data_IF_698237067107
#
_entry.id   IF_698237067107
#
_cell.length_a   1.000
_cell.length_b   1.000
_cell.length_c   1.000
_cell.angle_alpha   90.00
_cell.angle_beta   90.00
_cell.angle_gamma   90.00
#
_symmetry.space_group_name_H-M   'P 1'
#
loop_
_entity.id
_entity.type
_entity.pdbx_description
1 polymer ?
#
# COMPACT_ATOMS: atom_id res chain seq x y z
N UNK A 1 18.73 32.64 9.04
CA UNK A 1 18.13 31.27 9.28
C UNK A 1 17.74 30.32 8.30
N UNK A 2 18.32 29.27 8.33
CA UNK A 2 18.26 28.25 7.54
C UNK A 2 16.88 27.55 7.09
N UNK A 3 15.83 27.39 6.37
CA UNK A 3 14.68 26.76 6.08
C UNK A 3 14.79 25.68 5.51
N UNK A 4 14.81 24.40 5.65
CA UNK A 4 15.22 23.03 4.84
C UNK A 4 13.53 22.46 4.38
N UNK A 5 13.01 22.40 3.40
CA UNK A 5 11.59 22.14 3.23
C UNK A 5 11.76 20.82 2.21
N UNK A 6 11.17 20.07 2.44
CA UNK A 6 10.59 18.71 1.26
C UNK A 6 9.24 18.72 1.01
N UNK A 7 8.37 17.82 -0.03
CA UNK A 7 7.40 17.88 0.00
C UNK A 7 6.63 17.53 0.67
N UNK A 8 7.31 16.71 2.28
CA UNK A 8 6.77 15.93 3.03
C UNK A 8 7.29 16.18 4.79
N UNK A 9 8.34 17.08 4.57
CA UNK A 9 8.74 17.38 5.88
C UNK A 9 9.68 18.93 5.63
N UNK A 10 9.36 19.56 6.58
CA UNK A 10 9.36 21.31 6.90
C UNK A 10 10.74 21.11 8.15
N UNK A 11 11.59 21.42 8.44
CA UNK A 11 12.43 21.89 9.65
C UNK A 11 12.81 23.09 9.70
N UNK A 12 12.44 23.48 10.82
CA UNK A 12 13.13 25.18 10.69
C UNK A 12 14.32 24.86 12.45
N UNK A 13 14.14 26.06 12.68
CA UNK A 13 15.45 26.28 13.94
C UNK A 13 14.53 25.00 15.50
N UNK A 14 13.43 25.77 15.53
CA UNK A 14 12.53 25.40 16.66
C UNK A 14 11.65 23.73 16.79
N UNK A 15 11.42 23.55 15.30
CA UNK A 15 10.46 22.63 15.20
C UNK A 15 10.61 21.62 14.07
N UNK A 16 10.22 20.17 14.11
CA UNK A 16 10.27 19.61 12.48
C UNK A 16 8.67 19.46 12.33
N UNK A 17 8.02 20.22 11.02
CA UNK A 17 6.57 20.16 10.40
C UNK A 17 7.00 18.29 9.33
N UNK A 18 6.03 17.67 9.89
CA UNK A 18 5.43 16.93 8.99
C UNK A 18 4.61 17.81 7.91
N UNK A 19 4.52 17.49 6.46
CA UNK A 19 3.49 18.15 5.50
C UNK A 19 2.64 17.09 4.85
N UNK A 20 2.05 16.86 4.63
CA UNK A 20 0.85 16.13 3.58
C UNK A 20 0.36 17.09 2.39
N UNK A 21 1.08 17.20 0.92
CA UNK A 21 0.82 18.27 -0.24
C UNK A 21 1.11 19.56 0.22
N UNK A 22 2.38 19.67 1.32
CA UNK A 22 2.54 20.82 1.23
C UNK A 22 1.78 21.59 2.62
N UNK A 23 1.22 21.25 3.61
CA UNK A 23 0.07 21.16 4.72
C UNK A 23 0.69 20.74 6.16
N UNK A 24 1.15 21.22 6.69
CA UNK A 24 1.57 21.19 7.84
C UNK A 24 0.34 20.18 8.85
N UNK A 25 0.33 18.62 8.65
CA UNK A 25 -0.57 18.26 9.48
C UNK A 25 -0.09 17.81 10.98
N UNK A 26 1.08 17.86 11.24
CA UNK A 26 1.80 17.38 12.93
C UNK A 26 2.95 18.35 12.59
N UNK A 27 3.19 19.02 14.09
CA UNK A 27 4.46 19.90 14.23
C UNK A 27 5.38 19.28 15.41
N UNK A 28 6.27 18.93 15.71
CA UNK A 28 7.32 18.29 16.71
C UNK A 28 8.26 19.63 17.15
N UNK A 29 7.81 19.35 18.46
CA UNK A 29 9.41 20.07 18.69
C UNK A 29 10.84 19.51 18.77
N UNK A 30 11.89 19.84 18.39
CA UNK A 30 13.13 18.90 18.54
C UNK A 30 12.99 18.46 20.22
N UNK A 31 12.66 19.12 21.48
CA UNK A 31 12.51 18.41 22.09
C UNK A 31 11.71 17.27 22.71
N UNK A 32 11.19 17.03 21.67
CA UNK A 32 10.19 15.76 21.97
C UNK A 32 10.55 14.42 21.28
N UNK A 33 11.93 15.21 20.33
CA UNK A 33 12.48 13.77 19.30
C UNK A 33 13.48 13.32 19.97
N UNK A 34 13.56 12.34 20.76
CA UNK A 34 14.33 11.15 21.31
C UNK A 34 15.68 11.10 19.76
N UNK A 35 14.85 10.65 19.07
CA UNK A 35 15.88 9.94 17.78
C UNK A 35 15.24 10.23 16.35
N UNK A 36 15.93 10.70 15.29
CA UNK A 36 15.61 10.62 14.21
C UNK A 36 16.41 9.79 13.31
N UNK A 37 15.79 8.54 12.72
CA UNK A 37 16.71 7.80 12.01
C UNK A 37 15.99 7.59 10.46
N UNK A 38 16.81 7.94 9.32
CA UNK A 38 16.90 7.56 7.89
C UNK A 38 17.18 6.39 7.92
N UNK A 39 16.08 5.48 7.83
CA UNK A 39 16.17 4.09 6.92
C UNK A 39 15.90 3.14 6.25
N UNK A 40 16.12 2.49 5.55
CA UNK A 40 15.89 1.73 4.80
C UNK A 40 14.39 0.66 5.27
N UNK A 41 13.23 0.92 4.89
CA UNK A 41 11.90 0.11 5.89
C UNK A 41 10.82 -0.43 4.93
N UNK A 42 9.75 -0.73 5.36
CA UNK A 42 8.59 -1.13 4.80
C UNK A 42 7.48 0.04 4.69
N UNK A 43 7.34 0.78 3.43
CA UNK A 43 6.25 1.48 3.08
C UNK A 43 5.20 1.44 4.01
N UNK A 44 4.60 0.28 4.49
CA UNK A 44 3.50 -0.36 5.08
C UNK A 44 4.40 -0.71 5.94
N UNK A 45 3.40 0.12 7.45
CA UNK A 45 2.86 -0.27 8.62
C UNK A 45 3.33 -1.55 9.13
N UNK A 46 2.66 -2.64 8.43
CA UNK A 46 2.13 -3.95 8.66
C UNK A 46 2.51 -4.69 7.60
N UNK A 47 3.65 -5.12 6.77
CA UNK A 47 3.93 -5.35 5.34
C UNK A 47 3.39 -7.33 5.30
N UNK A 48 3.66 -7.89 6.55
CA UNK A 48 3.22 -9.04 6.99
C UNK A 48 1.70 -9.38 6.64
N UNK A 49 0.82 -8.59 7.20
CA UNK A 49 -0.31 -8.19 6.98
C UNK A 49 -0.81 -7.92 5.57
N UNK A 50 -0.43 -7.39 5.11
CA UNK A 50 -0.45 -6.67 3.41
C UNK A 50 -0.11 -7.74 2.60
N UNK A 51 1.20 -8.22 2.91
CA UNK A 51 1.59 -9.97 2.04
C UNK A 51 0.21 -10.55 1.76
N UNK A 52 -0.11 -11.27 3.71
CA UNK A 52 -1.16 -12.27 3.60
C UNK A 52 -2.73 -11.76 2.75
N UNK A 53 -3.24 -10.32 2.86
CA UNK A 53 -4.29 -9.75 2.51
C UNK A 53 -3.90 -9.87 0.48
N UNK A 54 -2.99 -9.63 0.27
CA UNK A 54 -2.35 -9.91 -1.07
C UNK A 54 -2.28 -10.97 -1.71
N UNK A 55 -1.80 -12.04 -0.86
CA UNK A 55 -2.01 -14.20 -1.03
C UNK A 55 -3.49 -13.76 -1.53
N UNK A 56 -4.14 -13.54 -0.59
CA UNK A 56 -6.05 -14.18 -0.22
C UNK A 56 -6.51 -13.86 -1.35
N UNK A 57 -6.35 -12.68 -2.04
CA UNK A 57 -6.79 -11.88 -3.25
C UNK A 57 -5.97 -12.45 -4.10
N UNK A 58 -5.22 -13.36 -4.61
CA UNK A 58 -4.62 -14.18 -5.71
C UNK A 58 -4.97 -15.25 -5.10
N UNK A 59 -5.28 -16.07 -4.29
CA UNK A 59 -5.42 -17.41 -4.01
C UNK A 59 -7.23 -17.59 -4.65
N UNK A 60 -8.19 -16.08 -4.00
CA UNK A 60 -9.71 -16.23 -4.23
C UNK A 60 -9.81 -15.58 -6.16
N UNK A 61 -8.67 -15.59 -6.31
CA UNK A 61 -8.83 -15.16 -8.30
C UNK A 61 -9.05 -16.53 -9.17
N UNK A 62 -7.95 -17.14 -8.57
CA UNK A 62 -7.68 -18.65 -8.79
C UNK A 62 -8.63 -19.39 -8.62
N UNK A 63 -9.26 -19.86 -7.74
CA UNK A 63 -10.39 -20.68 -6.70
C UNK A 63 -11.71 -20.02 -7.69
N UNK A 64 -12.21 -18.62 -7.98
CA UNK A 64 -12.95 -17.71 -9.11
C UNK A 64 -13.09 -18.46 -10.72
N UNK A 65 -11.83 -18.41 -10.92
CA UNK A 65 -11.09 -18.65 -12.38
C UNK A 65 -11.68 -20.35 -12.61
N UNK A 66 -10.94 -21.30 -11.63
CA UNK A 66 -11.16 -22.22 -12.02
C UNK A 66 -12.74 -23.53 -11.63
N UNK A 67 -13.56 -22.57 -10.54
CA UNK A 67 -14.77 -23.19 -10.28
C UNK A 67 -15.74 -22.68 -11.83
N UNK A 68 -15.45 -21.48 -12.19
CA UNK A 68 -15.59 -21.05 -13.89
C UNK A 68 -15.13 -21.49 -15.12
N UNK A 69 -13.83 -22.46 -14.85
CA UNK A 69 -13.21 -22.54 -16.40
C UNK A 69 -14.53 -23.16 -17.08
N UNK A 70 -14.19 -22.74 -18.44
CA UNK A 70 -14.72 -23.19 -19.79
C UNK A 70 -15.01 -25.00 -20.16
N UNK A 71 -13.95 -25.71 -19.42
CA UNK A 71 -13.75 -26.96 -19.03
C UNK A 71 -14.99 -27.45 -18.42
N UNK A 72 -15.32 -26.76 -17.59
CA UNK A 72 -16.88 -27.64 -16.79
C UNK A 72 -18.14 -26.89 -17.41
N UNK A 73 -18.14 -25.96 -17.90
CA UNK A 73 -19.34 -25.15 -18.70
C UNK A 73 -19.53 -25.56 -20.10
N UNK A 74 -20.33 -26.56 -20.48
CA UNK A 74 -20.46 -27.20 -21.58
C UNK A 74 -21.67 -26.04 -22.48
N UNK A 75 -20.84 -26.16 -23.14
CA UNK A 75 -21.89 -25.26 -24.45
C UNK A 75 -23.01 -25.06 -24.51
N UNK A 76 -24.24 -26.02 -24.05
CA UNK A 76 -25.77 -25.46 -23.85
C UNK A 76 -25.83 -24.54 -22.61
N UNK A 77 -25.08 -23.98 -22.26
CA UNK A 77 -25.53 -22.89 -20.65
C UNK A 77 -25.05 -21.48 -21.05
N UNK A 78 -24.09 -21.57 -22.22
CA UNK A 78 -23.65 -19.96 -22.87
C UNK A 78 -24.48 -19.75 -24.13
N UNK A 79 -25.82 -19.47 -23.97
CA UNK A 79 -26.65 -18.44 -24.40
C UNK A 79 -25.93 -17.14 -25.18
N UNK A 80 -26.68 -16.31 -25.75
CA UNK A 80 -26.25 -14.75 -26.23
C UNK A 80 -26.04 -14.24 -24.57
N UNK A 81 -26.86 -14.30 -23.86
CA UNK A 81 -26.44 -14.00 -22.31
C UNK A 81 -25.23 -14.00 -21.66
N UNK A 82 -24.95 -15.56 -21.84
CA UNK A 82 -23.60 -16.32 -20.99
C UNK A 82 -22.04 -15.03 -21.39
N UNK A 83 -21.92 -14.67 -23.03
CA UNK A 83 -20.84 -14.15 -23.02
C UNK A 83 -20.15 -12.91 -22.12
N UNK A 84 -21.83 -12.26 -21.83
CA UNK A 84 -21.43 -11.08 -21.16
C UNK A 84 -21.00 -11.04 -19.68
N UNK A 85 -22.01 -12.33 -18.69
CA UNK A 85 -21.58 -12.93 -17.67
C UNK A 85 -19.89 -13.25 -17.57
N UNK A 86 -19.37 -14.22 -19.01
CA UNK A 86 -18.19 -14.43 -18.87
C UNK A 86 -16.91 -13.75 -18.69
N UNK A 87 -17.69 -12.61 -19.43
CA UNK A 87 -16.49 -11.51 -19.69
C UNK A 87 -16.37 -10.60 -18.19
N UNK A 88 -17.65 -10.60 -17.55
CA UNK A 88 -17.68 -10.07 -16.34
C UNK A 88 -16.90 -10.97 -15.20
N UNK A 89 -16.97 -12.05 -15.37
CA UNK A 89 -15.80 -12.99 -14.72
C UNK A 89 -14.78 -13.41 -14.60
N UNK A 90 -13.93 -12.73 -15.99
CA UNK A 90 -12.93 -12.99 -16.41
C UNK A 90 -12.27 -10.92 -15.81
N UNK A 91 -13.12 -10.41 -15.98
CA UNK A 91 -12.58 -8.68 -15.61
C UNK A 91 -12.67 -8.70 -14.10
N UNK A 92 -13.06 -9.59 -12.94
CA UNK A 92 -13.37 -9.75 -11.77
C UNK A 92 -12.02 -10.48 -11.40
N UNK A 93 -11.66 -11.96 -11.58
CA UNK A 93 -10.53 -12.56 -11.56
C UNK A 93 -9.69 -12.13 -12.12
N UNK A 94 -9.23 -11.26 -12.95
CA UNK A 94 -7.90 -9.88 -13.39
C UNK A 94 -7.92 -9.04 -12.54
N UNK A 95 -9.13 -8.67 -11.97
CA UNK A 95 -8.99 -7.81 -10.74
C UNK A 95 -8.44 -7.78 -9.44
N UNK A 96 -8.78 -9.21 -9.34
CA UNK A 96 -8.55 -9.26 -8.08
C UNK A 96 -6.74 -10.06 -8.06
N UNK A 97 -6.67 -10.64 -9.32
CA UNK A 97 -5.26 -11.12 -9.59
C UNK A 97 -4.48 -9.63 -9.63
N UNK A 98 -4.21 -8.78 -10.15
CA UNK A 98 -3.91 -7.09 -10.32
C UNK A 98 -3.70 -6.82 -8.89
N UNK A 99 -4.70 -6.49 -8.16
CA UNK A 99 -5.02 -5.72 -7.22
C UNK A 99 -4.28 -6.74 -5.93
N UNK A 100 -4.34 -8.05 -5.80
CA UNK A 100 -3.47 -8.34 -4.97
C UNK A 100 -2.22 -8.86 -5.47
N UNK A 101 -1.69 -8.89 -6.47
CA UNK A 101 -0.15 -8.67 -6.85
C UNK A 101 0.54 -7.39 -6.50
N UNK A 102 -0.21 -5.88 -6.85
CA UNK A 102 0.31 -4.46 -6.28
C UNK A 102 0.40 -4.63 -4.62
N UNK A 103 -0.78 -5.32 -3.77
CA UNK A 103 -0.49 -5.21 -2.82
C UNK A 103 0.73 -6.23 -2.30
N UNK A 104 0.81 -7.06 -2.65
CA UNK A 104 2.52 -8.28 -2.53
C UNK A 104 3.69 -7.35 -2.97
N UNK A 105 3.25 -6.63 -3.63
CA UNK A 105 4.06 -5.22 -4.38
C UNK A 105 5.05 -4.74 -3.61
N UNK A 106 3.73 -4.07 -3.10
CA UNK A 106 4.05 -2.95 -1.94
C UNK A 106 4.30 -3.59 -0.54
N UNK A 107 3.63 -4.58 -0.50
CA UNK A 107 4.70 -5.21 1.17
C UNK A 107 5.93 -5.38 1.03
N UNK A 108 6.42 -6.17 -0.73
CA UNK A 108 7.73 -6.40 -0.51
C UNK A 108 8.73 -4.98 -0.66
N UNK A 109 8.14 -4.10 -1.51
CA UNK A 109 8.88 -2.64 -1.56
C UNK A 109 9.43 -1.68 -0.22
N UNK A 110 11.31 -1.98 0.40
CA UNK A 110 11.20 -1.35 0.74
C UNK A 110 12.05 0.11 0.14
N UNK A 111 11.02 1.47 1.10
CA UNK A 111 12.04 2.46 0.61
C UNK A 111 12.74 3.35 1.59
N UNK A 112 12.98 4.40 1.68
CA UNK A 112 13.28 5.32 2.58
C UNK A 112 12.71 6.01 3.52
N UNK A 113 12.69 5.81 4.51
CA UNK A 113 11.93 5.79 5.62
C UNK A 113 12.21 6.64 6.46
N UNK A 114 11.46 7.88 7.37
CA UNK A 114 12.07 8.29 8.49
C UNK A 114 11.44 8.01 9.64
N UNK A 115 12.12 7.32 10.03
CA UNK A 115 11.89 6.68 11.56
C UNK A 115 11.89 8.02 12.53
N UNK A 116 10.92 8.26 13.09
CA UNK A 116 10.61 9.14 14.25
C UNK A 116 10.50 8.74 15.71
N UNK A 117 11.11 8.59 16.46
CA UNK A 117 11.06 8.34 17.80
C UNK A 117 11.04 9.26 18.50
N UNK A 118 9.51 9.36 18.85
CA UNK A 118 9.35 10.37 20.10
C UNK A 118 9.11 9.82 21.46
N UNK A 119 9.36 10.07 22.30
CA UNK A 119 9.17 9.27 23.83
C UNK A 119 7.26 8.81 24.08
N UNK A 120 6.67 9.37 23.17
CA UNK A 120 5.26 8.68 23.08
C UNK A 120 4.93 8.03 21.92
N UNK A 121 5.72 8.13 20.85
CA UNK A 121 5.36 7.06 19.55
C UNK A 121 6.30 6.61 19.12
N UNK A 122 6.45 5.47 18.54
CA UNK A 122 6.83 5.04 17.17
C UNK A 122 6.45 5.33 16.03
N UNK A 123 6.54 5.87 15.47
CA UNK A 123 6.15 6.29 14.28
C UNK A 123 6.97 6.72 12.34
N UNK A 124 6.00 5.33 11.56
CA UNK A 124 7.23 5.44 10.22
C UNK A 124 6.66 6.11 9.21
N UNK A 125 7.22 7.40 8.45
CA UNK A 125 6.59 7.98 7.28
C UNK A 125 7.93 7.51 6.31
N UNK A 126 6.77 6.97 4.82
CA UNK A 126 7.82 7.08 3.79
C UNK A 126 8.52 8.72 3.47
N UNK A 127 9.56 8.02 2.77
CA UNK A 127 10.66 9.90 2.25
C UNK A 127 10.01 9.80 0.44
N UNK A 128 9.53 9.05 0.33
CA UNK A 128 9.42 8.78 -1.13
C UNK A 128 8.17 8.23 -1.95
N UNK A 129 7.67 9.38 -3.02
CA UNK A 129 6.29 8.60 -3.55
C UNK A 129 6.13 7.54 -4.41
#
# INVERSE_FOLDING_TARGET
MKKYETAELRADDSDLALLRSRYAYKTLSYHEIAELRIRRGSVVNNPVAVFIVGVALIAAGIYIGNMFSPLNVTGARLGLKGGKALGYLIFLVFGLLCFGGILVYKSMKKDFVLEIRAEAFKKSYPLTE
#
